data_IF_501279148943
#
_entry.id   IF_501279148943
#
_cell.length_a   1.000
_cell.length_b   1.000
_cell.length_c   1.000
_cell.angle_alpha   90.00
_cell.angle_beta   90.00
_cell.angle_gamma   90.00
#
_symmetry.space_group_name_H-M   'P 1'
#
loop_
_entity.id
_entity.type
_entity.pdbx_description
1 polymer ?
#
# COMPACT_ATOMS: atom_id res chain seq x y z
N UNK A 1 -78.10 1.50 6.57
CA UNK A 1 -77.54 2.76 5.73
C UNK A 1 -75.78 3.01 5.82
N UNK A 2 -74.78 2.89 4.95
CA UNK A 2 -73.57 3.24 5.28
C UNK A 2 -72.56 2.65 6.06
N UNK A 3 -72.47 1.12 5.23
CA UNK A 3 -70.94 0.60 5.51
C UNK A 3 -69.55 2.16 5.21
N UNK A 4 -68.47 2.01 6.41
CA UNK A 4 -67.48 2.85 6.18
C UNK A 4 -66.42 2.09 5.74
N UNK A 5 -66.18 2.56 4.59
CA UNK A 5 -64.89 1.84 3.86
C UNK A 5 -63.45 2.70 4.65
N UNK A 6 -62.86 2.05 5.43
CA UNK A 6 -61.40 2.99 5.69
C UNK A 6 -60.25 2.03 4.58
N UNK A 7 -60.17 3.54 3.87
CA UNK A 7 -58.98 3.46 2.99
C UNK A 7 -57.27 3.76 3.44
N UNK A 8 -57.03 2.01 3.76
CA UNK A 8 -55.70 1.96 4.23
C UNK A 8 -54.41 2.51 3.65
N UNK A 9 -54.24 4.20 3.69
CA UNK A 9 -52.99 4.59 2.50
C UNK A 9 -51.93 4.25 3.11
N UNK A 10 -51.29 3.04 2.81
CA UNK A 10 -50.32 2.71 2.73
C UNK A 10 -49.08 3.57 2.36
N UNK A 11 -48.59 4.24 3.61
CA UNK A 11 -47.17 4.93 2.98
C UNK A 11 -45.93 4.16 2.72
N UNK A 12 -45.92 4.03 1.15
CA UNK A 12 -44.57 3.47 0.99
C UNK A 12 -42.86 4.57 1.42
N UNK A 13 -42.62 4.08 2.64
CA UNK A 13 -41.45 4.80 2.92
C UNK A 13 -40.43 4.31 2.05
N UNK A 14 -40.25 5.25 0.75
CA UNK A 14 -38.99 4.67 -0.20
C UNK A 14 -37.62 4.77 1.25
N UNK A 15 -36.91 3.77 0.86
CA UNK A 15 -35.78 4.04 1.39
C UNK A 15 -35.06 5.15 0.87
N UNK A 16 -34.65 6.32 1.49
CA UNK A 16 -33.87 7.53 0.82
C UNK A 16 -33.20 6.72 0.10
N UNK A 17 -32.48 6.44 -1.07
CA UNK A 17 -31.34 6.23 -2.20
C UNK A 17 -30.30 6.49 -1.71
N UNK A 18 -29.18 5.79 -1.03
CA UNK A 18 -28.01 6.33 -0.69
C UNK A 18 -27.92 6.29 -2.18
N UNK A 19 -26.37 7.06 -2.52
CA UNK A 19 -25.69 6.36 -3.35
C UNK A 19 -24.67 5.98 -2.99
N UNK A 20 -24.35 4.99 -3.87
CA UNK A 20 -23.13 3.71 -3.88
C UNK A 20 -21.90 4.35 -4.08
N UNK A 21 -20.79 4.04 -2.49
CA UNK A 21 -19.25 4.40 -2.34
C UNK A 21 -18.75 4.45 -4.04
N UNK A 22 -18.23 5.12 -4.36
CA UNK A 22 -17.09 5.12 -6.07
C UNK A 22 -15.97 5.58 -5.54
N UNK A 23 -15.34 5.46 -6.91
CA UNK A 23 -14.05 6.44 -7.02
C UNK A 23 -13.46 6.65 -8.50
N UNK A 24 -13.37 7.85 -8.54
CA UNK A 24 -11.92 8.44 -9.45
C UNK A 24 -11.02 8.48 -9.48
N UNK A 25 -10.26 7.66 -10.64
CA UNK A 25 -8.68 7.88 -10.27
C UNK A 25 -8.85 8.31 -11.65
N UNK A 26 -7.61 9.47 -11.57
CA UNK A 26 -6.98 10.91 -12.71
C UNK A 26 -5.91 10.16 -12.71
N UNK A 27 -5.24 9.47 -12.46
CA UNK A 27 -3.79 8.94 -12.68
C UNK A 27 -3.44 7.46 -11.67
N UNK A 28 -2.90 6.54 -11.97
CA UNK A 28 -2.06 6.03 -13.11
C UNK A 28 -3.51 6.07 -13.91
N UNK A 29 -3.83 6.24 -15.35
CA UNK A 29 -4.44 6.16 -16.62
C UNK A 29 -4.61 5.14 -17.30
N UNK A 30 -5.51 3.99 -17.57
CA UNK A 30 -5.52 2.85 -18.32
C UNK A 30 -4.24 2.47 -19.68
N UNK A 31 -3.85 1.65 -20.02
CA UNK A 31 -2.80 1.51 -20.84
C UNK A 31 -1.68 1.31 -21.50
N UNK A 32 -0.75 2.30 -22.21
CA UNK A 32 0.40 2.23 -22.31
C UNK A 32 0.85 3.28 -21.99
N UNK A 33 2.39 3.34 -20.99
CA UNK A 33 2.53 4.63 -19.76
C UNK A 33 4.27 4.43 -20.51
N UNK A 34 4.51 5.24 -20.68
CA UNK A 34 6.03 5.74 -20.37
C UNK A 34 7.05 7.00 -19.73
N UNK A 35 7.13 6.52 -18.55
CA UNK A 35 7.65 7.67 -17.37
C UNK A 35 8.72 7.99 -17.70
N UNK A 36 9.16 9.46 -17.73
CA UNK A 36 10.07 10.56 -17.79
C UNK A 36 9.05 11.33 -19.50
N UNK A 37 8.32 10.54 -20.09
CA UNK A 37 7.64 10.93 -21.54
C UNK A 37 6.67 11.49 -21.09
N UNK A 38 5.60 10.81 -20.49
CA UNK A 38 4.19 11.28 -20.49
C UNK A 38 4.11 11.54 -19.07
N UNK A 39 4.26 11.66 -17.89
CA UNK A 39 4.54 12.32 -16.60
C UNK A 39 5.69 12.89 -16.21
N UNK A 40 5.96 13.81 -15.51
CA UNK A 40 6.74 14.53 -15.02
C UNK A 40 7.77 13.31 -13.74
N UNK A 41 7.47 11.98 -13.62
CA UNK A 41 8.27 11.91 -12.84
C UNK A 41 9.86 12.30 -12.19
N UNK A 42 10.01 13.46 -12.49
CA UNK A 42 11.32 14.31 -12.35
C UNK A 42 10.89 15.26 -11.38
N UNK A 43 9.70 15.60 -11.27
CA UNK A 43 9.00 16.41 -10.31
C UNK A 43 8.80 16.02 -8.93
N UNK A 44 9.36 16.65 -7.99
CA UNK A 44 8.86 16.65 -6.72
C UNK A 44 7.13 16.26 -6.30
N UNK A 45 7.18 15.22 -5.79
CA UNK A 45 6.16 14.83 -5.13
C UNK A 45 5.78 14.38 -4.24
N UNK A 46 4.26 14.79 -3.50
CA UNK A 46 3.86 14.70 -1.80
C UNK A 46 2.47 14.14 -1.95
N UNK A 47 2.42 13.03 -0.94
CA UNK A 47 1.64 12.30 -0.77
C UNK A 47 0.38 12.97 -0.15
N UNK A 48 -1.12 13.70 -0.36
CA UNK A 48 -2.12 14.42 -0.46
C UNK A 48 -3.20 13.07 0.17
N UNK A 49 -3.75 13.44 1.53
CA UNK A 49 -3.97 14.12 2.04
C UNK A 49 -2.37 13.66 2.49
N UNK A 50 -1.86 14.97 3.58
CA UNK A 50 -0.86 14.63 4.19
C UNK A 50 -0.86 13.34 5.15
N UNK A 51 -0.11 12.42 5.21
CA UNK A 51 -0.02 11.22 6.09
C UNK A 51 0.49 11.77 7.52
N UNK A 52 -0.10 10.45 8.34
CA UNK A 52 0.38 10.99 9.74
C UNK A 52 1.70 10.74 9.70
N UNK A 53 2.69 10.58 9.01
CA UNK A 53 3.66 10.44 9.00
C UNK A 53 4.33 11.13 7.90
N UNK A 54 4.60 12.38 7.75
CA UNK A 54 5.12 13.02 6.33
C UNK A 54 6.43 12.82 6.05
N UNK A 55 6.56 12.08 4.73
CA UNK A 55 7.79 11.93 4.20
C UNK A 55 8.63 12.65 3.38
N UNK A 56 7.72 13.61 3.30
CA UNK A 56 7.98 15.42 2.30
C UNK A 56 7.90 15.28 1.27
N UNK A 57 8.91 15.65 0.15
CA UNK A 57 8.88 15.74 -0.90
C UNK A 57 9.78 14.10 -1.86
N UNK A 58 8.98 13.36 -2.92
CA UNK A 58 9.62 12.03 -3.56
C UNK A 58 9.89 12.40 -5.20
N UNK A 59 11.01 11.98 -5.48
CA UNK A 59 11.50 11.98 -6.96
C UNK A 59 11.19 10.46 -7.70
N UNK A 60 11.09 10.87 -8.91
CA UNK A 60 11.01 9.20 -9.62
C UNK A 60 9.64 8.84 -9.04
N UNK A 61 8.90 9.02 -8.93
CA UNK A 61 7.63 8.39 -8.47
C UNK A 61 6.39 9.18 -9.19
N UNK A 62 5.44 7.97 -9.33
CA UNK A 62 4.35 8.47 -10.44
C UNK A 62 3.26 8.16 -8.73
N UNK A 63 2.47 9.47 -9.47
CA UNK A 63 1.10 9.75 -9.05
C UNK A 63 -0.02 8.31 -8.62
N UNK A 64 -0.48 8.27 -7.28
CA UNK A 64 -1.75 7.51 -7.70
C UNK A 64 -2.79 8.62 -7.16
N UNK A 65 -3.77 9.01 -8.33
CA UNK A 65 -4.49 10.04 -7.90
C UNK A 65 -5.93 10.12 -8.19
N UNK A 66 -6.60 10.43 -7.00
CA UNK A 66 -8.30 9.98 -7.21
C UNK A 66 -8.82 10.52 -6.48
N UNK A 67 -10.38 10.45 -6.47
CA UNK A 67 -11.39 10.81 -5.71
C UNK A 67 -12.28 9.89 -5.17
N UNK A 68 -13.03 9.90 -3.73
CA UNK A 68 -14.04 9.01 -3.49
C UNK A 68 -14.79 9.30 -3.05
N UNK A 69 -15.85 8.90 -4.28
CA UNK A 69 -17.17 9.72 -3.62
C UNK A 69 -18.55 9.00 -2.93
N UNK A 70 -19.48 9.59 -2.22
CA UNK A 70 -20.13 8.86 -1.68
C UNK A 70 -19.85 7.84 -0.47
N UNK A 71 -18.42 8.67 0.05
CA UNK A 71 -18.32 8.01 1.34
C UNK A 71 -18.79 7.92 2.54
N UNK A 72 -19.28 9.19 3.04
CA UNK A 72 -20.66 8.89 4.44
C UNK A 72 -19.74 9.14 5.38
N UNK A 73 -19.54 8.40 6.18
CA UNK A 73 -19.23 7.95 7.71
C UNK A 73 -18.40 6.62 7.55
N UNK A 74 -17.86 6.31 6.05
CA UNK A 74 -17.09 5.11 6.14
C UNK A 74 -15.72 5.08 7.14
N UNK A 75 -15.18 4.69 7.55
CA UNK A 75 -14.25 4.71 8.83
C UNK A 75 -12.76 4.75 7.82
N UNK A 76 -11.78 5.85 8.10
CA UNK A 76 -10.61 5.81 7.47
C UNK A 76 -9.42 5.02 8.02
N UNK A 77 -8.08 4.68 7.20
CA UNK A 77 -8.04 4.67 6.43
C UNK A 77 -9.07 3.47 5.06
N UNK A 78 -9.26 4.55 3.98
CA UNK A 78 -9.24 3.26 2.83
C UNK A 78 -8.54 2.41 2.84
N UNK A 79 -8.58 1.07 1.81
CA UNK A 79 -7.81 0.65 1.02
C UNK A 79 -7.10 1.31 -0.62
N UNK A 80 -5.88 1.21 -0.74
CA UNK A 80 -5.40 0.85 -2.02
C UNK A 80 -4.57 -0.56 -2.05
N UNK A 81 -4.72 -1.22 -3.45
CA UNK A 81 -4.16 -2.03 -3.67
C UNK A 81 -3.42 -1.76 -5.30
N UNK A 82 -2.20 -1.89 -5.23
CA UNK A 82 -1.10 -1.78 -5.90
C UNK A 82 -0.57 -3.10 -6.50
N UNK A 83 -0.52 -3.62 -8.00
CA UNK A 83 -0.27 -4.82 -7.72
C UNK A 83 -1.33 -5.85 -7.24
N UNK A 84 -1.98 -5.50 -6.43
CA UNK A 84 -2.34 -6.53 -5.20
C UNK A 84 -1.57 -6.27 -3.87
N UNK A 85 -0.74 -6.10 -3.63
CA UNK A 85 -0.40 -4.93 -2.38
C UNK A 85 -1.31 -4.74 -1.88
N UNK A 86 -1.78 -4.72 -0.60
CA UNK A 86 -3.17 -3.52 -0.07
C UNK A 86 -1.95 -2.74 0.56
N UNK A 87 -2.73 -1.32 0.54
CA UNK A 87 -1.61 -0.26 1.25
C UNK A 87 -2.74 0.56 1.87
N UNK A 88 -2.30 1.43 2.73
CA UNK A 88 -3.37 2.27 3.76
C UNK A 88 -3.73 3.89 2.20
N UNK A 89 -5.03 3.99 2.38
CA UNK A 89 -5.33 4.95 1.78
C UNK A 89 -6.04 5.85 2.57
N UNK A 90 -5.26 7.19 2.42
CA UNK A 90 -6.12 8.53 3.31
C UNK A 90 -6.26 9.45 1.97
N UNK A 91 -7.51 10.21 2.79
CA UNK A 91 -8.61 11.11 1.94
C UNK A 91 -8.89 12.26 3.15
N UNK A 92 -9.06 13.93 2.17
CA UNK A 92 -9.49 14.79 2.73
C UNK A 92 -10.78 14.40 3.03
N UNK A 93 -11.75 15.38 3.60
CA UNK A 93 -13.08 15.92 4.03
C UNK A 93 -13.50 15.05 2.38
N UNK A 94 -13.19 15.33 1.19
CA UNK A 94 -13.95 15.88 -0.29
C UNK A 94 -13.55 14.45 -0.59
N UNK A 95 -12.75 13.53 -0.05
CA UNK A 95 -12.41 12.27 -0.87
C UNK A 95 -11.43 12.08 -1.48
N UNK A 96 -10.73 13.43 -1.98
CA UNK A 96 -9.48 13.29 -2.67
C UNK A 96 -8.01 12.76 -2.07
N UNK A 97 -7.12 12.06 -2.65
CA UNK A 97 -5.65 11.78 -2.73
C UNK A 97 -4.80 11.70 -3.77
N UNK A 98 -3.74 11.69 -3.46
CA UNK A 98 -2.56 11.79 -3.89
C UNK A 98 -1.99 10.78 -3.34
N UNK A 99 -0.85 9.64 -3.95
CA UNK A 99 -0.18 8.58 -3.27
C UNK A 99 0.91 8.43 -4.40
N UNK A 100 2.47 8.84 -3.89
CA UNK A 100 3.99 8.91 -4.65
C UNK A 100 3.63 6.79 -4.43
N UNK A 101 3.78 6.36 -5.96
CA UNK A 101 4.10 4.98 -5.75
C UNK A 101 5.24 4.45 -7.03
N UNK A 102 6.22 3.79 -6.12
CA UNK A 102 7.44 3.02 -7.58
C UNK A 102 6.70 2.21 -8.29
N UNK A 103 6.16 2.41 -9.10
CA UNK A 103 6.09 1.46 -10.51
C UNK A 103 7.09 0.48 -10.80
N UNK A 104 7.50 -0.61 -10.81
CA UNK A 104 8.45 -1.26 -11.85
C UNK A 104 7.80 -1.26 -13.44
N UNK A 105 9.02 -1.84 -14.21
CA UNK A 105 8.32 -1.95 -15.70
C UNK A 105 7.13 -3.03 -15.73
N UNK A 106 6.97 -2.83 -16.99
CA UNK A 106 5.68 -3.93 -17.56
C UNK A 106 4.20 -3.54 -17.19
N UNK A 107 3.60 -4.51 -16.44
CA UNK A 107 2.29 -4.63 -15.89
C UNK A 107 1.90 -4.20 -15.17
N UNK A 108 0.90 -3.14 -14.85
CA UNK A 108 0.80 -2.56 -13.19
C UNK A 108 -0.60 -2.15 -13.13
N UNK A 109 -1.45 -3.07 -12.00
CA UNK A 109 -2.47 -2.49 -11.78
C UNK A 109 -2.74 -1.77 -10.22
N UNK A 110 -3.70 -0.60 -10.52
CA UNK A 110 -4.16 0.08 -9.51
C UNK A 110 -5.80 -0.13 -8.73
N UNK A 111 -6.00 -0.15 -7.86
CA UNK A 111 -7.00 -0.86 -7.53
C UNK A 111 -7.81 -0.04 -5.95
N UNK A 112 -8.84 0.83 -6.43
CA UNK A 112 -9.41 1.32 -4.79
C UNK A 112 -10.17 0.83 -4.57
N UNK A 113 -10.45 0.60 -2.88
CA UNK A 113 -11.15 -0.45 -2.25
C UNK A 113 -11.69 0.50 -1.44
N UNK A 114 -13.29 0.13 -0.94
CA UNK A 114 -13.69 1.05 0.52
C UNK A 114 -12.86 0.12 1.71
N UNK A 115 -13.48 0.63 2.81
CA UNK A 115 -13.02 -0.25 4.28
C UNK A 115 -13.21 -1.49 4.15
N UNK A 116 -14.71 -1.62 3.65
CA UNK A 116 -15.33 -3.38 3.73
C UNK A 116 -14.23 -4.06 2.55
N UNK A 117 -13.63 -3.69 1.93
CA UNK A 117 -12.68 -4.35 0.78
C UNK A 117 -13.95 -4.67 -0.19
N UNK A 118 -14.49 -3.72 -0.83
CA UNK A 118 -14.85 -4.11 -2.05
C UNK A 118 -14.36 -3.20 -3.28
N UNK A 119 -14.13 -3.41 -4.23
CA UNK A 119 -13.74 -2.70 -5.05
C UNK A 119 -14.73 -1.42 -5.79
N UNK A 120 -13.96 -0.39 -5.68
CA UNK A 120 -14.45 0.59 -6.09
C UNK A 120 -13.94 1.16 -7.81
N UNK A 121 -13.04 1.09 -7.82
CA UNK A 121 -12.00 1.31 -9.02
C UNK A 121 -11.17 0.77 -9.44
N UNK A 122 -10.82 -0.04 -10.38
CA UNK A 122 -9.24 -0.88 -10.60
C UNK A 122 -9.18 -0.18 -12.32
N UNK A 123 -8.01 0.06 -12.15
CA UNK A 123 -6.72 0.51 -13.35
C UNK A 123 -5.67 -0.49 -13.36
N UNK A 124 -5.60 -0.89 -14.57
CA UNK A 124 -4.55 -1.68 -15.32
C UNK A 124 -3.64 -0.69 -16.19
N UNK A 125 -2.29 -0.87 -16.65
CA UNK A 125 -1.94 -0.08 -17.47
C UNK A 125 -0.13 -0.74 -17.86
N UNK A 126 0.49 -0.56 -18.86
CA UNK A 126 1.89 -1.07 -19.22
C UNK A 126 3.06 -0.22 -18.81
N UNK A 127 4.00 0.08 -18.13
CA UNK A 127 5.33 0.81 -17.75
C UNK A 127 6.02 0.13 -19.10
N UNK A 128 6.21 0.93 -20.03
CA UNK A 128 7.14 0.48 -21.32
C UNK A 128 8.04 1.24 -21.84
N UNK A 129 8.82 1.95 -20.06
CA UNK A 129 9.88 2.53 -20.40
C UNK A 129 11.24 1.96 -19.97
N UNK A 130 12.07 1.36 -21.39
CA UNK A 130 13.24 0.06 -21.23
C UNK A 130 14.43 0.59 -20.05
N UNK A 131 14.27 2.04 -19.74
CA UNK A 131 15.21 2.76 -19.15
C UNK A 131 14.70 2.11 -17.42
N UNK A 132 13.68 1.94 -17.39
CA UNK A 132 13.16 1.48 -15.66
C UNK A 132 13.84 -0.28 -15.92
N UNK A 133 14.46 -0.04 -15.02
CA UNK A 133 15.15 -1.73 -14.42
C UNK A 133 14.25 -2.56 -14.27
N UNK A 134 13.84 -3.48 -14.71
CA UNK A 134 12.97 -4.65 -13.88
C UNK A 134 13.03 -5.24 -12.56
N UNK A 135 12.66 -5.24 -11.36
CA UNK A 135 13.01 -5.71 -10.30
C UNK A 135 13.19 -7.05 -10.30
N UNK A 136 14.01 -7.76 -10.20
CA UNK A 136 14.61 -9.30 -9.68
C UNK A 136 13.75 -10.26 -8.54
N UNK A 137 14.26 -9.36 -7.36
CA UNK A 137 13.47 -9.73 -6.25
C UNK A 137 12.94 -8.44 -5.83
N UNK A 138 11.53 -8.93 -5.57
CA UNK A 138 10.81 -7.37 -5.14
C UNK A 138 10.22 -7.65 -3.83
N UNK A 139 10.90 -7.36 -2.20
CA UNK A 139 9.99 -7.68 -1.48
C UNK A 139 8.79 -6.46 -1.05
N UNK A 140 7.21 -6.55 -0.73
CA UNK A 140 6.02 -5.75 -0.48
C UNK A 140 5.79 -5.82 1.34
N UNK A 141 5.97 -5.13 2.00
CA UNK A 141 5.54 -5.24 3.71
C UNK A 141 4.09 -4.24 3.41
N UNK A 142 3.05 -4.20 3.77
CA UNK A 142 1.93 -3.83 4.39
C UNK A 142 1.01 -4.09 5.66
N UNK A 143 0.68 -3.22 6.10
CA UNK A 143 -0.36 -3.87 7.43
C UNK A 143 -1.61 -2.73 7.50
N UNK A 144 -2.53 -3.33 8.21
CA UNK A 144 -3.86 -3.26 8.84
C UNK A 144 -3.82 -2.21 9.90
N UNK A 145 -3.14 -1.62 10.68
CA UNK A 145 -2.94 -0.60 11.41
C UNK A 145 -2.16 0.50 11.61
N UNK A 146 -2.70 1.42 10.28
CA UNK A 146 -2.61 3.05 10.22
C UNK A 146 -1.08 3.70 11.68
N UNK A 147 -1.13 3.30 12.84
CA UNK A 147 -0.47 4.37 14.09
C UNK A 147 0.52 2.66 14.30
N UNK A 148 0.60 1.81 13.71
CA UNK A 148 1.62 0.33 13.81
C UNK A 148 2.57 0.72 13.10
N UNK A 149 3.94 0.44 13.17
CA UNK A 149 5.24 0.80 12.52
C UNK A 149 6.15 -0.55 12.74
N UNK A 150 6.09 -0.60 11.64
CA UNK A 150 6.90 -2.09 11.22
C UNK A 150 7.43 -1.88 10.09
N UNK A 151 8.83 -2.53 10.61
CA UNK A 151 9.82 -2.20 9.91
C UNK A 151 9.95 -3.84 9.25
N UNK A 152 10.77 -3.66 8.07
CA UNK A 152 11.03 -5.21 6.90
C UNK A 152 12.84 -5.49 7.14
N UNK A 153 13.48 -6.17 7.55
CA UNK A 153 14.42 -6.38 7.43
C UNK A 153 14.74 -7.63 6.78
N UNK A 154 15.76 -7.15 5.65
CA UNK A 154 16.28 -8.00 4.54
C UNK A 154 17.98 -8.55 5.08
N UNK A 155 18.29 -9.71 4.71
CA UNK A 155 19.76 -10.43 4.55
C UNK A 155 19.81 -11.16 3.85
N UNK A 156 21.17 -10.40 3.20
CA UNK A 156 21.69 -10.86 1.58
C UNK A 156 22.12 -12.40 1.81
N UNK A 157 22.81 -12.81 0.47
CA UNK A 157 23.24 -13.93 0.90
C UNK A 157 24.94 -13.79 1.31
N UNK A 158 25.28 -12.88 1.32
CA UNK A 158 26.66 -11.74 1.58
C UNK A 158 27.15 -11.56 2.83
N UNK A 159 26.27 -11.37 3.46
CA UNK A 159 25.73 -11.17 4.46
C UNK A 159 25.40 -9.78 5.04
N UNK A 160 24.99 -8.97 4.36
CA UNK A 160 24.11 -7.12 4.13
C UNK A 160 22.97 -7.46 4.68
N UNK A 161 22.63 -6.59 5.53
CA UNK A 161 21.35 -6.39 5.90
C UNK A 161 20.90 -4.86 5.81
N UNK A 162 19.67 -4.93 5.14
CA UNK A 162 18.83 -3.95 4.89
C UNK A 162 17.52 -3.96 5.71
N UNK A 163 17.85 -1.86 5.96
CA UNK A 163 16.68 -2.00 7.40
C UNK A 163 16.65 -0.28 7.58
N UNK A 164 15.56 -0.10 7.79
CA UNK A 164 15.50 1.29 8.13
C UNK A 164 16.60 2.05 8.18
N UNK A 165 17.57 1.89 9.44
CA UNK A 165 18.83 2.55 9.47
C UNK A 165 20.28 2.16 9.08
N UNK A 166 19.49 1.02 7.60
CA UNK A 166 20.58 1.00 6.65
C UNK A 166 20.23 0.05 5.46
N UNK A 167 19.42 1.47 4.69
CA UNK A 167 18.28 1.20 3.61
C UNK A 167 18.56 0.38 2.05
N UNK A 168 20.06 1.08 1.89
CA UNK A 168 20.74 0.24 0.67
C UNK A 168 21.65 -0.66 1.39
N UNK A 169 21.89 -1.39 0.26
CA UNK A 169 23.23 -2.23 -0.13
C UNK A 169 24.22 -1.79 -0.97
N UNK A 170 25.23 -2.27 -0.92
CA UNK A 170 26.49 -2.39 -1.72
C UNK A 170 26.34 -2.97 -3.19
N UNK A 171 25.61 -3.92 -3.15
CA UNK A 171 25.12 -4.93 -3.80
C UNK A 171 23.87 -4.84 -5.21
N UNK A 172 23.85 -3.19 -5.10
CA UNK A 172 22.30 -2.79 -5.78
C UNK A 172 20.87 -3.27 -4.85
N UNK A 173 20.60 -4.22 -4.41
CA UNK A 173 19.48 -4.11 -3.30
C UNK A 173 19.47 -2.85 -2.23
N UNK A 174 17.75 -3.01 -1.71
CA UNK A 174 17.64 -1.75 -0.91
C UNK A 174 16.28 -1.89 -0.40
N UNK A 175 16.05 -1.25 0.36
CA UNK A 175 14.94 -0.79 0.96
C UNK A 175 14.57 0.36 -0.03
N UNK A 176 13.35 0.52 -0.25
CA UNK A 176 12.90 1.96 -1.28
C UNK A 176 13.27 3.08 0.46
N UNK A 177 13.69 4.19 0.04
CA UNK A 177 13.89 5.24 0.89
C UNK A 177 12.83 5.62 1.56
N UNK A 178 11.40 5.87 1.05
CA UNK A 178 10.61 6.18 1.49
C UNK A 178 9.71 5.05 2.02
N UNK A 179 9.98 3.39 2.12
CA UNK A 179 9.23 2.85 2.79
C UNK A 179 9.42 2.24 3.87
N UNK A 180 10.48 2.98 4.99
CA UNK A 180 10.94 2.81 5.80
C UNK A 180 10.44 3.59 6.87
N UNK A 181 9.15 4.17 7.06
CA UNK A 181 8.52 5.08 8.47
C UNK A 181 7.20 4.89 8.66
N UNK A 182 6.43 4.41 8.95
CA UNK A 182 4.37 4.91 9.00
C UNK A 182 3.82 3.62 8.03
N UNK A 183 2.86 4.28 7.67
CA UNK A 183 1.28 2.82 7.46
C UNK A 183 1.43 2.40 6.60
N UNK A 184 2.67 1.75 5.96
CA UNK A 184 3.49 0.72 4.41
C UNK A 184 2.93 1.82 3.31
N UNK A 185 3.64 1.23 2.08
CA UNK A 185 4.14 -0.34 2.17
C UNK A 185 5.58 0.61 2.47
N UNK A 186 6.30 -0.67 3.36
CA UNK A 186 8.00 -0.84 2.97
C UNK A 186 8.28 -1.38 1.62
N UNK A 187 9.06 -1.53 1.15
CA UNK A 187 9.33 -2.28 -0.32
C UNK A 187 11.06 -2.62 -0.22
N UNK A 188 11.08 -3.46 -0.38
CA UNK A 188 12.80 -4.00 -0.99
C UNK A 188 12.97 -4.17 -2.31
N UNK A 189 13.73 -3.95 -3.00
CA UNK A 189 13.89 -3.96 -4.59
C UNK A 189 15.65 -4.13 -4.67
N UNK A 190 15.62 -5.30 -5.27
CA UNK A 190 16.92 -5.79 -5.89
C UNK A 190 16.53 -6.43 -7.30
N UNK A 191 17.51 -5.87 -8.38
CA UNK A 191 17.92 -5.67 -10.10
C UNK A 191 18.93 -7.11 -10.35
N UNK A 192 19.58 -7.01 -9.42
CA UNK A 192 21.21 -8.07 -9.51
C UNK A 192 21.42 -8.69 -8.77
N UNK A 193 20.23 -9.94 -8.24
CA UNK A 193 20.31 -10.81 -6.94
C UNK A 193 21.63 -11.80 -7.19
N UNK A 194 22.13 -11.62 -5.84
CA UNK A 194 23.50 -12.97 -5.44
C UNK A 194 22.44 -14.31 -5.76
N UNK A 195 23.08 -14.91 -5.62
CA UNK A 195 23.30 -16.73 -5.45
C UNK A 195 22.97 -16.66 -4.20
N UNK A 196 21.80 -17.62 -3.11
CA UNK A 196 22.39 -18.44 -2.26
C UNK A 196 20.95 -17.28 -1.08
N UNK A 197 21.21 -17.93 -0.04
CA UNK A 197 19.67 -17.47 1.03
C UNK A 197 19.56 -16.16 1.34
N UNK A 198 18.70 -15.47 1.38
CA UNK A 198 17.67 -14.67 1.82
C UNK A 198 17.13 -14.91 2.54
N UNK A 199 17.08 -13.73 4.02
CA UNK A 199 16.27 -14.23 5.00
C UNK A 199 15.40 -12.99 5.21
N UNK A 200 13.81 -12.93 5.13
CA UNK A 200 13.06 -11.78 4.90
C UNK A 200 12.81 -11.86 6.96
N UNK A 201 12.34 -10.58 7.08
CA UNK A 201 12.42 -10.27 8.72
C UNK A 201 11.09 -9.74 8.79
N UNK A 202 10.20 -9.45 10.26
CA UNK A 202 9.48 -8.03 10.27
C UNK A 202 9.58 -7.83 11.55
N UNK A 203 9.80 -6.75 11.80
CA UNK A 203 10.24 -6.23 13.63
C UNK A 203 9.07 -5.25 13.58
N UNK A 204 7.74 -5.76 14.66
CA UNK A 204 7.08 -4.51 14.73
C UNK A 204 7.27 -3.66 16.11
N UNK A 205 8.22 -2.34 15.49
CA UNK A 205 9.47 -1.43 16.20
C UNK A 205 8.46 -0.57 17.50
N UNK A 206 6.78 -0.44 16.91
CA UNK A 206 6.82 0.47 17.98
C UNK A 206 5.32 1.18 17.41
N UNK A 207 4.58 2.44 17.48
CA UNK A 207 3.59 3.24 17.21
C UNK A 207 3.98 4.50 17.30
N UNK A 208 3.41 5.36 16.19
CA UNK A 208 2.99 6.84 16.28
C UNK A 208 1.99 6.99 16.65
N UNK A 209 1.74 8.54 17.31
CA UNK A 209 0.75 9.10 17.82
C UNK A 209 0.71 10.47 17.57
N UNK A 210 0.09 11.23 18.33
CA UNK A 210 -0.04 12.41 18.63
C UNK A 210 1.34 13.35 19.80
N UNK A 211 1.49 12.58 20.35
CA UNK A 211 3.24 12.61 21.05
C UNK A 211 4.59 11.99 20.02
N UNK A 212 4.29 12.00 18.86
CA UNK A 212 5.66 11.05 18.04
C UNK A 212 5.05 9.63 18.43
N UNK A 213 6.75 8.84 18.27
CA UNK A 213 6.69 7.54 18.44
C UNK A 213 6.43 6.66 19.90
N UNK A 214 6.42 6.03 20.17
CA UNK A 214 6.22 5.51 21.14
C UNK A 214 5.84 4.16 21.48
N UNK A 215 6.11 3.23 22.48
CA UNK A 215 6.71 1.83 22.44
C UNK A 215 6.18 1.08 23.92
N UNK A 216 4.97 1.98 24.52
CA UNK A 216 4.07 1.09 25.33
C UNK A 216 2.54 0.67 24.32
N UNK A 217 2.56 -0.73 24.53
CA UNK A 217 1.82 -1.52 24.16
C UNK A 217 0.03 -1.35 24.50
N UNK A 218 0.40 -0.81 25.48
CA UNK A 218 -1.09 -0.07 26.15
C UNK A 218 -1.76 0.86 25.57
N UNK A 219 -1.03 1.56 24.28
CA UNK A 219 -1.42 2.51 23.66
C UNK A 219 -2.11 2.07 22.37
N UNK A 220 -1.68 0.88 22.45
CA UNK A 220 -2.04 -0.26 20.86
C UNK A 220 -3.66 -0.05 20.71
N UNK A 221 -4.39 0.21 19.61
CA UNK A 221 -5.79 0.46 19.47
C UNK A 221 -6.37 -1.41 18.97
N UNK A 222 -5.04 -2.07 18.43
CA UNK A 222 -5.43 -3.17 18.06
C UNK A 222 -4.49 -3.81 18.73
N UNK A 223 -4.96 -5.51 19.17
CA UNK A 223 -4.41 -6.57 20.26
C UNK A 223 -2.97 -6.97 19.18
N UNK A 224 -3.13 -7.71 18.11
CA UNK A 224 -2.37 -7.86 16.91
C UNK A 224 -2.91 -6.76 15.68
N UNK A 225 -1.57 -6.95 15.47
CA UNK A 225 -1.68 -5.79 13.63
C UNK A 225 -0.83 -7.23 12.75
N UNK A 226 -1.70 -7.17 12.13
CA UNK A 226 -2.18 -7.70 10.36
C UNK A 226 -0.87 -7.31 9.70
N UNK A 227 0.42 -7.96 9.39
CA UNK A 227 0.97 -7.89 8.42
C UNK A 227 0.99 -8.61 6.97
N UNK A 228 0.98 -8.11 5.97
CA UNK A 228 1.13 -8.94 4.83
C UNK A 228 2.64 -8.56 3.92
N UNK A 229 3.06 -9.70 3.83
CA UNK A 229 4.43 -9.60 3.08
C UNK A 229 3.59 -10.06 1.46
N UNK A 230 4.47 -9.99 0.55
CA UNK A 230 4.44 -10.09 -0.92
C UNK A 230 5.64 -9.96 -1.60
N UNK A 231 6.39 -11.82 -1.46
CA UNK A 231 7.60 -12.32 -2.17
C UNK A 231 7.28 -11.76 -3.57
N UNK A 232 7.99 -10.98 -4.49
CA UNK A 232 7.80 -11.29 -5.53
C UNK A 232 8.90 -11.24 -6.51
N UNK A 233 9.38 -12.75 -7.15
CA UNK A 233 10.57 -13.10 -7.75
C UNK A 233 10.59 -12.63 -9.11
N UNK A 234 10.85 -11.84 -9.96
CA UNK A 234 11.59 -11.87 -11.82
C UNK A 234 9.90 -11.10 -11.99
N UNK A 235 9.58 -10.25 -11.45
CA UNK A 235 8.39 -9.51 -11.55
C UNK A 235 8.14 -8.71 -13.04
N UNK A 236 6.83 -8.87 -13.40
CA UNK A 236 6.08 -8.61 -14.66
C UNK A 236 7.06 -9.18 -15.95
N UNK A 237 7.81 -10.61 -15.67
CA UNK A 237 8.13 -11.29 -16.76
C UNK A 237 7.62 -12.55 -16.59
N UNK A 238 7.78 -13.51 -17.90
CA UNK A 238 7.24 -14.84 -17.88
C UNK A 238 7.66 -16.17 -16.69
N UNK A 239 8.63 -15.29 -16.24
CA UNK A 239 9.20 -16.03 -14.60
C UNK A 239 8.82 -15.49 -13.20
N UNK A 240 8.02 -14.51 -13.65
CA UNK A 240 7.18 -14.10 -12.28
C UNK A 240 6.75 -15.09 -11.61
N UNK A 241 7.40 -14.90 -9.95
CA UNK A 241 6.95 -15.96 -9.01
C UNK A 241 6.11 -15.42 -7.70
N UNK A 242 5.39 -15.44 -7.17
CA UNK A 242 5.06 -14.31 -6.10
C UNK A 242 4.33 -15.54 -4.93
N UNK A 243 4.47 -14.67 -3.85
CA UNK A 243 4.05 -15.59 -2.30
C UNK A 243 3.87 -14.92 -1.71
N UNK A 244 2.92 -14.66 -1.06
CA UNK A 244 2.12 -14.08 0.23
C UNK A 244 1.89 -14.43 1.34
N UNK A 245 2.78 -13.81 2.57
CA UNK A 245 2.42 -14.35 3.88
C UNK A 245 1.37 -13.40 4.54
N UNK A 246 1.18 -13.86 5.38
CA UNK A 246 0.07 -13.31 6.48
C UNK A 246 1.04 -13.43 7.55
N UNK A 247 1.19 -12.10 8.36
CA UNK A 247 2.04 -12.22 9.78
C UNK A 247 1.13 -11.54 10.90
N UNK A 248 0.98 -11.98 12.17
CA UNK A 248 0.65 -11.37 13.05
C UNK A 248 1.27 -10.70 14.20
N UNK A 249 1.50 -9.54 14.43
CA UNK A 249 2.50 -9.11 15.13
C UNK A 249 1.94 -8.91 16.43
N UNK A 250 2.19 -8.78 17.66
CA UNK A 250 1.50 -9.56 18.87
C UNK A 250 2.35 -8.13 19.80
N UNK A 251 3.72 -8.04 20.06
CA UNK A 251 4.47 -7.27 20.60
C UNK A 251 5.23 -6.28 20.05
N UNK A 252 5.41 -5.20 20.99
CA UNK A 252 6.57 -3.83 20.56
C UNK A 252 7.33 -4.47 20.72
N UNK A 253 8.59 -4.82 20.02
CA UNK A 253 9.77 -5.25 19.93
C UNK A 253 10.00 -6.53 19.27
N UNK A 254 8.54 -7.75 18.63
CA UNK A 254 8.74 -8.88 18.15
C UNK A 254 9.69 -8.29 16.54
N UNK A 255 10.34 -9.87 16.26
CA UNK A 255 11.39 -9.76 15.05
C UNK A 255 11.00 -10.86 14.84
N UNK A 256 10.22 -11.37 14.01
CA UNK A 256 9.76 -12.62 13.02
C UNK A 256 10.47 -13.41 12.07
N UNK A 257 11.19 -13.80 11.70
CA UNK A 257 11.67 -14.61 10.38
C UNK A 257 10.45 -15.10 9.73
N UNK A 258 9.98 -14.30 8.31
CA UNK A 258 8.42 -14.63 7.61
C UNK A 258 9.22 -15.72 6.62
N UNK A 259 10.31 -15.50 5.93
CA UNK A 259 10.67 -16.40 5.05
C UNK A 259 12.01 -16.35 4.93
N UNK A 260 12.73 -17.87 4.52
CA UNK A 260 13.77 -18.22 3.83
C UNK A 260 13.86 -18.35 2.54
N UNK A 261 14.58 -18.40 2.03
CA UNK A 261 14.67 -18.92 0.06
C UNK A 261 16.03 -18.69 -0.31
N UNK A 262 16.17 -19.24 -1.22
CA UNK A 262 17.38 -19.25 -2.04
C UNK A 262 16.67 -18.70 -3.64
N UNK A 263 17.44 -17.71 -3.86
CA UNK A 263 17.77 -17.44 -5.53
C UNK A 263 18.98 -18.07 -6.40
#
# INVERSE_FOLDING_TARGET
>A
MRALSFLLLTLLVSPGARAEPSAQLQEPLGGWRYSGLLDRTEQDRVAYPTPPIDRGIQRNRTMIEGQLKAIGHMRQPHSLSVNGNPLNLYTDEQGRFGRPYAFGAGSNSVEVRSSEGKSLKRVQFYESNPNKTPPRIRVVLGWDDPKAELDMHIITPDGQHAFFGHPGLTNGGGLDPDGVDGPGPEMFTMTAPLRGTYLIYVNYWGNFGSGGYNFDERSNQNEVITSQINLILNENTVDEKRETFIVPMRAIGDLLLVKSFNY
#
